data_IF_445229191361
#
_entry.id   IF_445229191361
#
_cell.length_a   1.000
_cell.length_b   1.000
_cell.length_c   1.000
_cell.angle_alpha   90.00
_cell.angle_beta   90.00
_cell.angle_gamma   90.00
#
_symmetry.space_group_name_H-M   'P 1'
#
loop_
_entity.id
_entity.type
_entity.pdbx_description
1 polymer ?
#
# COMPACT_ATOMS: atom_id res chain seq x y z
N UNK A 1 -2.23 -5.52 -23.24
CA UNK A 1 -3.91 -4.76 -22.38
C UNK A 1 -4.56 -4.95 -23.08
N UNK A 2 -4.97 -4.86 -24.36
CA UNK A 2 -6.73 -4.74 -24.99
C UNK A 2 -7.22 -5.59 -24.37
N UNK A 3 -6.78 -6.84 -24.71
CA UNK A 3 -7.29 -8.40 -24.42
C UNK A 3 -7.11 -8.85 -22.92
N UNK A 4 -6.60 -8.40 -22.25
CA UNK A 4 -6.84 -8.85 -20.54
C UNK A 4 -8.01 -7.63 -20.15
N UNK A 5 -7.74 -6.63 -20.95
CA UNK A 5 -8.97 -5.38 -20.46
C UNK A 5 -10.59 -6.51 -21.01
N UNK A 6 -10.58 -7.01 -22.08
CA UNK A 6 -11.74 -7.70 -22.83
C UNK A 6 -12.08 -8.29 -21.64
N UNK A 7 -11.11 -9.58 -21.61
CA UNK A 7 -11.04 -10.83 -21.09
C UNK A 7 -11.71 -10.43 -19.42
N UNK A 8 -11.04 -9.61 -18.58
CA UNK A 8 -11.31 -9.01 -17.22
C UNK A 8 -12.51 -8.52 -17.59
N UNK A 9 -13.50 -7.77 -18.77
CA UNK A 9 -14.57 -7.59 -18.75
C UNK A 9 -15.82 -8.72 -18.73
N UNK A 10 -14.86 -9.60 -19.55
CA UNK A 10 -16.26 -10.46 -19.58
C UNK A 10 -16.15 -12.00 -18.71
N UNK A 11 -15.24 -11.97 -17.78
CA UNK A 11 -15.30 -12.78 -16.52
C UNK A 11 -15.46 -11.75 -15.22
N UNK A 12 -15.84 -10.49 -15.95
CA UNK A 12 -16.36 -9.89 -14.24
C UNK A 12 -17.54 -9.99 -13.81
N UNK A 13 -17.51 -10.83 -12.57
CA UNK A 13 -18.98 -11.23 -11.83
C UNK A 13 -19.13 -10.16 -10.56
N UNK A 14 -20.13 -9.58 -10.15
CA UNK A 14 -20.96 -8.69 -9.42
C UNK A 14 -19.49 -8.72 -8.21
N UNK A 15 -19.04 -9.91 -7.56
CA UNK A 15 -18.30 -9.95 -6.54
C UNK A 15 -16.96 -9.28 -7.00
N UNK A 16 -16.37 -9.49 -7.73
CA UNK A 16 -15.28 -8.44 -8.22
C UNK A 16 -15.20 -7.07 -8.22
N UNK A 17 -16.73 -6.57 -8.78
CA UNK A 17 -17.00 -5.17 -8.90
C UNK A 17 -17.23 -4.60 -7.78
N UNK A 18 -17.81 -5.39 -6.56
CA UNK A 18 -17.93 -4.98 -5.16
C UNK A 18 -16.40 -4.96 -4.58
N UNK A 19 -15.38 -6.37 -4.78
CA UNK A 19 -13.99 -5.76 -4.16
C UNK A 19 -13.78 -4.80 -4.71
N UNK A 20 -13.36 -4.36 -6.19
CA UNK A 20 -12.80 -3.43 -6.42
C UNK A 20 -13.56 -1.93 -5.87
N UNK A 21 -14.60 -1.84 -6.18
CA UNK A 21 -15.34 -0.68 -5.64
C UNK A 21 -14.92 -0.51 -4.11
N UNK A 22 -14.91 -1.33 -3.12
CA UNK A 22 -14.77 -1.50 -1.82
C UNK A 22 -13.19 -1.30 -1.83
N UNK A 23 -12.10 -1.55 -2.69
CA UNK A 23 -10.94 -1.25 -2.73
C UNK A 23 -10.63 0.43 -2.86
N UNK A 24 -11.50 0.74 -4.29
CA UNK A 24 -10.99 2.25 -4.72
C UNK A 24 -11.53 3.16 -3.53
N UNK A 25 -12.97 2.90 -2.59
CA UNK A 25 -13.54 3.75 -1.98
C UNK A 25 -12.15 3.92 -0.99
N UNK A 26 -11.22 3.01 -0.64
CA UNK A 26 -10.41 2.89 0.81
C UNK A 26 -9.50 3.60 0.41
N UNK A 27 -8.69 3.94 -1.07
CA UNK A 27 -7.75 4.04 -1.75
C UNK A 27 -8.00 5.91 -1.42
N UNK A 28 -9.38 6.12 -2.03
CA UNK A 28 -9.92 7.50 -2.10
C UNK A 28 -10.13 7.98 -0.85
N UNK A 29 -10.44 7.37 -0.02
CA UNK A 29 -9.87 7.84 1.77
C UNK A 29 -8.42 8.21 2.05
N UNK A 30 -7.91 7.39 1.68
CA UNK A 30 -5.95 7.25 1.57
C UNK A 30 -5.79 8.47 0.93
N UNK A 31 -6.10 8.71 -0.17
CA UNK A 31 -5.83 10.32 -1.01
C UNK A 31 -6.08 11.44 -0.15
N UNK A 32 -7.49 11.44 0.00
CA UNK A 32 -8.34 12.51 0.56
C UNK A 32 -7.45 13.15 1.85
N UNK A 33 -7.15 12.05 2.79
CA UNK A 33 -6.47 12.06 4.01
C UNK A 33 -5.08 12.99 4.09
N UNK A 34 -4.55 12.13 2.74
CA UNK A 34 -3.29 13.12 2.56
C UNK A 34 -3.05 14.04 2.22
N UNK A 35 -4.12 14.23 1.03
CA UNK A 35 -4.48 15.85 0.45
C UNK A 35 -4.92 17.33 1.65
N UNK A 36 -5.63 16.46 2.85
CA UNK A 36 -5.54 17.05 4.10
C UNK A 36 -4.78 17.66 4.61
N UNK A 37 -3.75 16.12 4.77
CA UNK A 37 -2.51 16.72 6.22
C UNK A 37 -1.54 17.42 4.64
N UNK A 38 -1.51 17.52 3.89
CA UNK A 38 -0.57 18.88 3.22
C UNK A 38 -1.37 19.77 3.21
N UNK A 39 -2.46 20.27 3.27
CA UNK A 39 -3.47 21.50 3.13
C UNK A 39 -3.04 22.14 4.80
N UNK A 40 -2.82 20.94 5.89
CA UNK A 40 -3.02 21.55 7.28
C UNK A 40 -1.64 21.81 7.76
N UNK A 41 -0.43 20.93 7.15
CA UNK A 41 0.86 21.00 7.68
C UNK A 41 1.74 22.03 7.26
N UNK A 42 2.39 22.27 8.13
CA UNK A 42 3.32 23.22 8.33
C UNK A 42 4.42 23.03 7.40
N UNK A 43 4.77 21.98 6.75
CA UNK A 43 5.62 21.23 5.57
C UNK A 43 5.05 20.44 4.88
N UNK A 44 5.31 20.53 3.38
CA UNK A 44 5.07 19.29 2.69
C UNK A 44 6.25 18.18 3.11
N UNK A 45 7.46 18.93 2.94
CA UNK A 45 8.24 17.26 3.27
C UNK A 45 8.16 16.48 4.59
N UNK A 46 7.58 16.93 5.66
CA UNK A 46 7.36 16.44 6.92
C UNK A 46 6.26 15.41 6.20
N UNK A 47 5.26 15.82 5.88
CA UNK A 47 4.07 14.89 5.43
C UNK A 47 4.58 14.03 4.46
N UNK A 48 5.24 13.93 3.42
CA UNK A 48 6.16 13.37 2.47
C UNK A 48 6.74 12.05 3.64
N UNK A 49 8.12 12.75 4.30
CA UNK A 49 8.17 11.57 5.39
C UNK A 49 7.31 11.12 6.25
N UNK A 50 6.25 10.99 6.23
CA UNK A 50 4.84 10.84 7.37
C UNK A 50 4.65 9.53 6.21
N UNK A 51 3.92 9.74 5.01
CA UNK A 51 3.58 9.11 4.00
C UNK A 51 4.67 7.82 3.76
N UNK A 52 6.23 7.90 3.77
CA UNK A 52 6.46 6.51 3.67
C UNK A 52 6.55 6.28 5.09
N UNK A 53 6.48 6.01 5.75
CA UNK A 53 6.27 5.04 7.02
C UNK A 53 5.06 4.06 6.38
N UNK A 54 3.99 4.55 5.14
CA UNK A 54 3.14 3.22 4.83
C UNK A 54 3.69 2.33 4.38
N UNK A 55 5.46 2.30 3.94
CA UNK A 55 5.84 0.62 4.18
C UNK A 55 6.14 0.29 4.93
N UNK A 56 6.22 0.46 6.39
CA UNK A 56 5.93 -0.39 7.05
C UNK A 56 4.63 -0.97 7.42
N UNK A 57 3.53 0.33 7.80
CA UNK A 57 2.47 -0.50 7.35
C UNK A 57 2.32 -1.96 6.41
N UNK A 58 2.40 -1.32 5.44
CA UNK A 58 2.18 -2.60 4.20
C UNK A 58 2.87 -3.54 4.25
N UNK A 59 4.08 -4.12 4.93
CA UNK A 59 4.63 -4.86 5.26
C UNK A 59 3.47 -5.65 6.88
N UNK A 60 3.26 -4.79 7.65
CA UNK A 60 2.51 -5.55 8.47
C UNK A 60 1.28 -6.13 8.28
N UNK A 61 0.33 -5.60 7.57
CA UNK A 61 -0.94 -5.07 7.00
C UNK A 61 -0.52 -7.23 5.82
N UNK A 62 0.27 -6.39 5.06
CA UNK A 62 1.14 -8.13 4.63
C UNK A 62 0.70 -9.62 5.13
N UNK A 63 1.78 -9.41 5.95
CA UNK A 63 2.16 -10.47 7.19
C UNK A 63 0.42 -10.75 7.94
N UNK A 64 0.18 -9.21 8.68
CA UNK A 64 -1.79 -9.88 9.05
C UNK A 64 -2.30 -10.69 7.50
N UNK A 65 -2.56 -10.25 6.94
CA UNK A 65 -3.55 -11.31 5.71
C UNK A 65 -3.47 -12.40 4.71
N UNK A 66 -1.75 -12.77 5.11
CA UNK A 66 -1.40 -14.08 4.88
C UNK A 66 -1.77 -14.97 5.98
N UNK A 67 -1.50 -14.06 7.01
CA UNK A 67 -1.88 -15.15 8.34
C UNK A 67 -3.94 -15.55 8.24
N UNK A 68 -4.65 -14.63 8.14
CA UNK A 68 -5.98 -14.40 7.97
C UNK A 68 -6.52 -15.43 6.73
N UNK A 69 -5.99 -15.05 5.30
CA UNK A 69 -6.43 -15.51 4.39
C UNK A 69 -5.37 -16.06 3.11
N UNK A 70 -4.90 -16.99 3.66
CA UNK A 70 -3.09 -17.93 3.18
C UNK A 70 -3.82 -18.58 1.92
N UNK A 71 -5.05 -18.59 1.52
CA UNK A 71 -5.28 -18.64 0.09
C UNK A 71 -5.50 -18.13 -1.08
N UNK A 72 -5.58 -16.14 -0.45
CA UNK A 72 -5.61 -15.44 -1.09
C UNK A 72 -4.38 -14.84 -1.22
N UNK A 73 -3.52 -14.45 -0.42
CA UNK A 73 -2.33 -13.64 -0.13
C UNK A 73 -1.08 -14.98 0.20
N UNK A 74 -0.55 -15.32 -0.80
CA UNK A 74 0.87 -16.01 -0.32
C UNK A 74 1.99 -15.01 -0.23
N UNK A 75 2.20 -14.23 0.89
CA UNK A 75 3.46 -13.85 1.19
C UNK A 75 4.36 -14.28 1.79
N UNK A 76 5.33 -14.30 1.45
CA UNK A 76 6.32 -15.13 2.15
C UNK A 76 6.83 -14.69 3.30
N UNK A 77 6.45 -15.10 4.74
CA UNK A 77 7.33 -14.47 5.83
C UNK A 77 7.82 -15.27 6.68
N UNK A 78 8.97 -15.66 5.73
CA UNK A 78 10.27 -16.05 6.33
C UNK A 78 11.23 -14.92 6.97
N UNK A 79 11.68 -14.80 8.14
CA UNK A 79 12.49 -14.48 8.69
C UNK A 79 12.90 -13.53 7.91
N UNK A 80 13.84 -14.45 6.96
CA UNK A 80 15.25 -13.41 6.23
C UNK A 80 14.41 -12.76 5.04
N UNK A 81 13.39 -13.23 4.78
CA UNK A 81 12.80 -12.26 3.62
C UNK A 81 11.58 -11.06 4.10
N UNK A 82 11.34 -11.27 5.51
CA UNK A 82 10.95 -10.10 6.15
C UNK A 82 11.92 -9.08 6.88
N UNK A 83 13.12 -9.61 7.70
CA UNK A 83 14.07 -8.67 7.51
C UNK A 83 14.95 -7.82 6.57
N UNK A 84 14.76 -8.62 5.55
CA UNK A 84 15.06 -8.03 3.87
C UNK A 84 14.11 -6.89 3.39
N UNK A 85 12.33 -6.79 3.78
CA UNK A 85 11.64 -6.00 3.49
C UNK A 85 11.91 -4.76 4.34
N UNK A 86 11.87 -5.16 5.99
CA UNK A 86 12.32 -4.07 6.95
C UNK A 86 13.60 -3.38 6.63
N UNK A 87 14.71 -4.03 6.45
CA UNK A 87 15.70 -3.09 5.76
C UNK A 87 15.71 -1.89 4.47
N UNK A 88 14.93 -2.66 3.72
CA UNK A 88 14.30 -1.92 2.39
C UNK A 88 13.74 -0.68 2.94
N UNK A 89 12.58 -1.02 3.71
CA UNK A 89 11.43 -0.01 4.15
C UNK A 89 12.65 1.02 5.18
N UNK A 90 13.10 0.71 5.76
CA UNK A 90 14.11 1.60 6.35
C UNK A 90 15.26 2.63 5.70
N UNK A 91 15.46 1.87 4.40
CA UNK A 91 16.47 2.64 3.25
C UNK A 91 15.68 3.46 2.75
N UNK A 92 14.47 3.00 2.62
CA UNK A 92 13.40 4.03 1.66
C UNK A 92 12.74 5.51 2.65
N UNK A 93 12.81 5.14 4.11
CA UNK A 93 12.39 6.27 5.01
C UNK A 93 13.46 7.22 5.46
N UNK A 94 14.71 6.39 5.58
CA UNK A 94 15.76 7.17 5.45
C UNK A 94 16.37 8.10 4.50
N UNK A 95 16.16 7.34 2.83
CA UNK A 95 16.66 8.33 1.91
C UNK A 95 15.46 9.38 2.01
N UNK A 96 14.33 9.17 1.91
CA UNK A 96 13.39 10.38 2.02
C UNK A 96 13.45 11.63 3.13
N UNK A 97 14.19 11.04 3.95
CA UNK A 97 14.14 11.79 5.25
C UNK A 97 15.25 12.56 4.87
N UNK A 98 16.69 12.26 4.37
CA UNK A 98 17.63 12.76 4.44
C UNK A 98 17.05 13.80 2.96
N UNK A 99 16.58 13.50 1.71
CA UNK A 99 16.44 14.29 1.09
C UNK A 99 15.44 15.25 1.26
N UNK A 100 14.86 15.51 1.94
CA UNK A 100 13.79 16.31 2.34
C UNK A 100 14.05 17.40 3.97
N UNK A 101 15.28 16.79 4.29
CA UNK A 101 16.39 17.98 5.69
C UNK A 101 16.40 18.73 4.87
#
# INVERSE_FOLDING_TARGET
MRRQIIDGLKTATIGKYVWFSGNNLLDFFGQMSIKKALAIAPSAGLVTVVMQAQSFYAIVIGILLTLIIPGVIKEDISASVLIKKFIGALIMFSGVYILLL
#
